data_IF_702420123167
#
_entry.id   IF_702420123167
#
_cell.length_a   1.000
_cell.length_b   1.000
_cell.length_c   1.000
_cell.angle_alpha   90.00
_cell.angle_beta   90.00
_cell.angle_gamma   90.00
#
_symmetry.space_group_name_H-M   'P 1'
#
loop_
_entity.id
_entity.type
_entity.pdbx_description
1 polymer ?
#
# COMPACT_ATOMS: atom_id res chain seq x y z
N UNK A 1 -13.68 26.92 6.20
CA UNK A 1 -14.33 25.23 7.03
C UNK A 1 -12.95 24.39 7.22
N UNK A 2 -12.97 23.99 8.90
CA UNK A 2 -11.75 23.70 9.15
C UNK A 2 -11.83 21.93 8.31
N UNK A 3 -10.53 21.39 7.68
CA UNK A 3 -10.24 20.23 7.23
C UNK A 3 -10.63 19.14 7.81
N UNK A 4 -11.26 18.10 7.21
CA UNK A 4 -11.98 17.21 8.14
C UNK A 4 -10.28 16.40 8.26
N UNK A 5 -9.82 16.28 9.53
CA UNK A 5 -8.58 15.23 9.78
C UNK A 5 -9.23 13.78 9.79
N UNK A 6 -8.18 13.48 8.32
CA UNK A 6 -8.01 12.41 7.54
C UNK A 6 -8.15 10.94 8.15
N UNK A 7 -9.01 10.22 7.79
CA UNK A 7 -9.21 8.58 8.76
C UNK A 7 -7.96 8.11 9.18
N UNK A 8 -6.80 8.40 8.86
CA UNK A 8 -5.57 7.77 9.13
C UNK A 8 -5.25 8.17 10.09
N UNK A 9 -5.08 9.46 10.98
CA UNK A 9 -5.10 10.20 12.16
C UNK A 9 -5.68 9.17 13.21
N UNK A 10 -6.52 8.58 12.84
CA UNK A 10 -7.34 7.54 14.02
C UNK A 10 -6.95 6.20 14.13
N UNK A 11 -6.20 5.94 12.78
CA UNK A 11 -5.07 4.54 13.05
C UNK A 11 -4.26 4.59 14.04
N UNK A 12 -3.30 5.49 14.24
CA UNK A 12 -2.11 5.77 15.22
C UNK A 12 -2.82 5.61 16.29
N UNK A 13 -3.60 6.60 16.55
CA UNK A 13 -4.46 6.70 17.66
C UNK A 13 -5.28 5.89 18.39
N UNK A 14 -5.66 4.86 17.44
CA UNK A 14 -6.18 3.31 17.98
C UNK A 14 -5.26 2.42 18.45
N UNK A 15 -4.38 2.25 17.69
CA UNK A 15 -3.11 1.74 18.67
C UNK A 15 -2.42 2.05 19.65
N UNK A 16 -2.49 3.30 20.07
CA UNK A 16 -2.25 4.10 21.41
C UNK A 16 -3.42 3.85 22.31
N UNK A 17 -4.39 3.82 21.91
CA UNK A 17 -5.47 3.63 22.84
C UNK A 17 -5.94 2.29 23.36
N UNK A 18 -5.43 1.41 22.44
CA UNK A 18 -4.92 -0.12 23.06
C UNK A 18 -4.28 -0.31 23.88
N UNK A 19 -3.07 -0.06 23.58
CA UNK A 19 -1.95 0.33 24.93
C UNK A 19 -2.15 0.60 25.80
N UNK A 20 -2.98 1.98 26.08
CA UNK A 20 -3.49 2.99 26.92
C UNK A 20 -4.08 2.14 27.93
N UNK A 21 -5.57 1.59 27.25
CA UNK A 21 -6.50 0.47 27.64
C UNK A 21 -5.78 -0.66 28.59
N UNK A 22 -4.84 -1.55 28.01
CA UNK A 22 -3.91 -2.62 28.57
C UNK A 22 -3.51 -1.98 29.74
N UNK A 23 -2.76 -0.97 29.70
CA UNK A 23 -2.35 -0.17 31.29
C UNK A 23 -3.28 0.45 31.89
N UNK A 24 -4.63 -0.67 32.19
CA UNK A 24 -5.92 -0.07 32.73
C UNK A 24 -6.38 1.31 32.90
N UNK A 25 -6.13 2.59 32.34
CA UNK A 25 -6.77 3.37 31.67
C UNK A 25 -8.05 3.56 31.22
N UNK A 26 -8.90 4.58 32.39
CA UNK A 26 -10.42 4.57 31.79
C UNK A 26 -10.34 5.52 30.06
N UNK A 27 -11.51 5.02 29.59
CA UNK A 27 -12.04 5.67 28.63
C UNK A 27 -11.73 7.17 27.90
N UNK A 28 -12.31 7.77 29.12
CA UNK A 28 -12.47 9.34 29.19
C UNK A 28 -10.32 9.97 29.52
N UNK A 29 -9.79 9.27 29.92
CA UNK A 29 -8.59 9.33 30.27
C UNK A 29 -7.90 9.23 28.80
N UNK A 30 -8.15 8.33 28.01
CA UNK A 30 -7.61 7.80 27.12
C UNK A 30 -7.98 9.07 25.78
N UNK A 31 -9.19 9.38 25.70
CA UNK A 31 -9.66 10.19 24.76
C UNK A 31 -9.16 11.57 25.21
N UNK A 32 -9.14 12.15 26.27
CA UNK A 32 -7.97 13.34 27.00
C UNK A 32 -6.83 13.50 26.29
N UNK A 33 -6.24 12.02 26.77
CA UNK A 33 -4.41 12.26 26.07
C UNK A 33 -4.44 11.90 24.54
N UNK A 34 -5.11 11.54 23.57
CA UNK A 34 -5.46 11.30 22.49
C UNK A 34 -5.91 12.67 21.95
N UNK A 35 -6.41 13.55 22.36
CA UNK A 35 -7.66 14.83 21.53
C UNK A 35 -8.53 13.64 21.37
N UNK A 36 -9.30 12.90 21.29
CA UNK A 36 -10.52 12.76 20.55
C UNK A 36 -11.65 12.59 21.15
N UNK A 37 -12.97 12.36 20.49
CA UNK A 37 -13.96 11.99 21.26
C UNK A 37 -14.31 10.84 22.29
N UNK A 38 -14.75 11.25 23.03
CA UNK A 38 -15.01 9.92 24.23
C UNK A 38 -15.49 8.73 23.25
N UNK A 39 -16.75 9.09 22.84
CA UNK A 39 -17.17 8.06 21.70
C UNK A 39 -16.24 7.46 20.92
N UNK A 40 -15.44 8.40 20.43
CA UNK A 40 -14.34 7.22 19.61
C UNK A 40 -13.59 6.51 20.37
N UNK A 41 -13.14 6.84 21.38
CA UNK A 41 -12.23 5.75 22.61
C UNK A 41 -13.38 5.08 22.57
N UNK A 42 -14.30 5.07 23.26
CA UNK A 42 -15.59 4.20 24.01
C UNK A 42 -15.61 3.01 22.69
N UNK A 43 -15.82 3.44 21.23
CA UNK A 43 -16.05 2.53 20.04
C UNK A 43 -14.64 1.57 19.68
N UNK A 44 -13.38 2.36 19.85
CA UNK A 44 -12.39 1.41 19.86
C UNK A 44 -12.34 0.02 20.90
N UNK A 45 -12.51 0.71 22.20
CA UNK A 45 -12.46 -0.53 23.23
C UNK A 45 -13.03 -1.20 23.34
N UNK A 46 -14.26 -1.03 22.87
CA UNK A 46 -15.39 -1.76 22.85
C UNK A 46 -15.17 -2.65 21.68
N UNK A 47 -14.50 -2.59 20.72
CA UNK A 47 -14.24 -3.21 19.49
C UNK A 47 -15.79 -2.70 18.33
N UNK A 48 -16.27 -2.03 18.77
CA UNK A 48 -17.55 -1.60 17.67
C UNK A 48 -17.07 -0.80 16.38
N UNK A 49 -16.06 -0.29 16.43
CA UNK A 49 -15.79 0.22 15.40
C UNK A 49 -14.14 0.21 15.27
N UNK A 50 -13.42 -0.23 14.31
CA UNK A 50 -11.89 -0.38 13.85
C UNK A 50 -11.61 1.03 12.89
N UNK A 51 -10.68 1.39 13.23
CA UNK A 51 -10.29 2.61 11.90
C UNK A 51 -9.27 1.36 11.25
N UNK A 52 -9.86 1.83 9.72
CA UNK A 52 -9.15 0.68 8.65
C UNK A 52 -7.78 1.29 9.04
N UNK A 53 -7.03 0.20 8.94
CA UNK A 53 -5.42 0.81 8.79
C UNK A 53 -5.57 1.80 7.47
N UNK A 54 -4.81 2.86 7.62
CA UNK A 54 -4.85 3.49 6.07
C UNK A 54 -4.55 2.89 5.15
N UNK A 55 -4.94 2.89 3.82
CA UNK A 55 -4.70 1.62 2.54
C UNK A 55 -2.92 1.90 2.70
N UNK A 56 -2.35 3.14 2.74
CA UNK A 56 -1.34 3.37 2.85
C UNK A 56 -0.14 2.94 3.09
N UNK A 57 -0.69 2.25 4.52
CA UNK A 57 0.42 1.66 5.39
C UNK A 57 0.52 0.00 4.74
N UNK A 58 -0.73 -0.54 4.28
CA UNK A 58 -0.93 -2.01 4.17
C UNK A 58 -0.38 -2.04 2.51
N UNK A 59 -0.34 -0.39 2.08
CA UNK A 59 0.05 -0.75 0.17
C UNK A 59 2.14 -0.75 0.85
N UNK A 60 2.49 0.02 1.73
CA UNK A 60 4.03 -0.14 2.01
C UNK A 60 4.36 -1.85 2.49
N UNK A 61 3.08 -2.18 3.16
CA UNK A 61 3.92 -3.74 4.01
C UNK A 61 3.95 -4.84 2.70
N UNK A 62 2.81 -4.31 2.01
CA UNK A 62 2.76 -5.21 0.96
C UNK A 62 3.77 -5.58 -0.08
N UNK A 63 4.44 -4.61 -0.32
CA UNK A 63 5.47 -4.20 -1.07
C UNK A 63 7.26 -5.28 -0.52
N UNK A 64 6.73 -4.42 1.01
CA UNK A 64 8.20 -4.92 1.70
C UNK A 64 8.15 -6.59 1.68
N UNK A 65 7.33 -7.33 1.52
CA UNK A 65 6.72 -8.71 1.53
C UNK A 65 6.83 -9.17 0.10
N UNK A 66 6.48 -8.44 -0.57
CA UNK A 66 6.12 -8.94 -2.18
C UNK A 66 6.80 -8.36 -3.63
N UNK A 67 7.10 -7.21 -3.13
CA UNK A 67 7.89 -6.06 -4.02
C UNK A 67 9.08 -7.03 -4.78
N UNK A 68 9.53 -6.58 -5.85
CA UNK A 68 8.87 -5.62 -6.50
C UNK A 68 7.42 -6.19 -7.83
N UNK A 69 6.79 -5.29 -8.12
CA UNK A 69 5.67 -5.94 -8.64
C UNK A 69 5.24 -5.44 -9.46
N UNK A 70 4.33 -5.59 -10.94
CA UNK A 70 3.94 -4.79 -11.88
C UNK A 70 2.75 -4.48 -11.56
N UNK A 71 1.83 -3.17 -11.81
CA UNK A 71 0.69 -2.82 -11.55
C UNK A 71 -0.62 -3.38 -11.80
N UNK A 72 -0.81 -3.87 -12.92
CA UNK A 72 -1.85 -5.19 -13.02
C UNK A 72 -1.74 -5.72 -11.76
N UNK A 73 -0.76 -6.37 -11.41
CA UNK A 73 -1.23 -7.70 -10.31
C UNK A 73 -1.20 -6.29 -9.10
N UNK A 74 -0.80 -5.28 -9.32
CA UNK A 74 -1.23 -4.67 -7.28
C UNK A 74 -2.62 -4.19 -8.18
N UNK A 75 -3.61 -3.74 -9.11
CA UNK A 75 -4.45 -3.52 -8.81
C UNK A 75 -5.82 -4.43 -8.60
N UNK A 76 -4.92 -5.54 -8.78
CA UNK A 76 -6.08 -6.55 -8.04
C UNK A 76 -6.47 -6.90 -6.41
N UNK A 77 -5.30 -6.41 -5.97
CA UNK A 77 -5.32 -5.98 -4.41
C UNK A 77 -5.88 -4.41 -4.03
N UNK A 78 -5.29 -2.99 -4.94
CA UNK A 78 -5.01 -2.37 -4.47
C UNK A 78 -5.56 -1.65 -5.43
N UNK A 79 -7.15 -1.41 -5.53
CA UNK A 79 -7.55 -0.57 -7.24
C UNK A 79 -7.35 0.97 -7.17
N UNK A 80 -7.38 1.30 -6.18
CA UNK A 80 -6.66 2.57 -6.20
C UNK A 80 -5.35 2.99 -5.99
N UNK A 81 -4.10 1.93 -6.55
CA UNK A 81 -3.08 2.09 -5.95
C UNK A 81 -2.25 3.39 -6.41
N UNK A 82 -2.35 3.82 -7.55
CA UNK A 82 -2.09 5.49 -7.99
C UNK A 82 -1.87 6.33 -6.89
N UNK A 83 -3.41 6.34 -6.34
CA UNK A 83 -3.55 7.27 -5.13
C UNK A 83 -2.85 6.93 -3.94
N UNK A 84 -2.24 5.97 -3.44
CA UNK A 84 -1.99 4.90 -2.81
C UNK A 84 -0.32 5.90 -2.59
N UNK A 85 0.24 5.42 -3.74
CA UNK A 85 1.18 6.12 -4.34
C UNK A 85 1.28 7.18 -4.10
N UNK A 86 0.89 8.51 -4.71
CA UNK A 86 0.81 9.48 -4.20
C UNK A 86 1.02 9.93 -2.78
N UNK A 87 -0.06 9.37 -1.99
CA UNK A 87 0.05 9.21 -0.36
C UNK A 87 1.25 8.99 -0.09
N UNK A 88 2.15 7.82 0.10
CA UNK A 88 3.33 7.03 0.39
C UNK A 88 4.05 7.99 0.13
N UNK A 89 4.23 8.82 -0.73
CA UNK A 89 5.18 9.91 -1.68
C UNK A 89 5.43 10.90 -0.86
N UNK A 90 4.03 11.63 -0.60
CA UNK A 90 3.88 12.61 -0.07
C UNK A 90 4.06 12.37 1.42
N UNK A 91 4.15 11.71 2.19
CA UNK A 91 4.80 11.48 3.68
C UNK A 91 6.01 10.58 3.70
N UNK A 92 6.82 11.05 2.62
CA UNK A 92 8.21 10.04 2.54
C UNK A 92 8.69 9.04 2.91
N UNK A 93 7.65 8.07 2.64
CA UNK A 93 7.71 6.80 2.49
C UNK A 93 8.59 6.20 1.15
N UNK A 94 9.50 5.45 1.45
CA UNK A 94 10.44 4.64 0.60
C UNK A 94 10.15 4.26 -0.87
N UNK A 95 8.39 4.05 -1.55
CA UNK A 95 7.71 3.37 -1.91
C UNK A 95 8.63 4.51 -3.18
N UNK A 96 8.90 3.74 -4.49
CA UNK A 96 9.19 4.22 -5.87
C UNK A 96 8.26 3.37 -6.82
N UNK A 97 8.24 4.33 -8.29
CA UNK A 97 7.34 3.53 -9.12
C UNK A 97 8.80 3.90 -10.59
N UNK A 98 8.76 2.70 -11.37
CA UNK A 98 9.58 2.42 -12.54
C UNK A 98 8.32 2.62 -13.46
N UNK A 99 8.29 3.31 -14.52
CA UNK A 99 7.71 2.99 -15.91
C UNK A 99 8.21 2.65 -16.87
N UNK A 100 7.97 2.35 -18.06
CA UNK A 100 8.89 1.19 -18.99
C UNK A 100 7.72 2.46 -20.07
N UNK A 101 8.19 1.51 -21.48
CA UNK A 101 7.35 1.84 -22.86
C UNK A 101 6.05 1.18 -22.51
N UNK A 102 5.41 2.14 -23.15
CA UNK A 102 3.69 1.67 -23.04
C UNK A 102 3.47 1.05 -23.88
N UNK A 103 4.13 -0.25 -24.87
CA UNK A 103 4.08 -1.33 -25.54
C UNK A 103 3.93 -2.48 -24.64
N UNK A 104 4.31 -2.32 -23.21
CA UNK A 104 4.20 -3.32 -22.16
C UNK A 104 2.91 -3.44 -21.22
N UNK A 105 1.88 -2.72 -21.89
CA UNK A 105 0.59 -2.18 -21.29
C UNK A 105 0.05 -2.11 -20.07
N UNK A 106 -0.82 -3.19 -19.40
CA UNK A 106 -0.65 -3.32 -17.85
C UNK A 106 0.61 -3.85 -17.25
N UNK A 107 1.61 -3.73 -17.48
CA UNK A 107 3.19 -4.19 -17.17
C UNK A 107 3.69 -3.17 -17.49
N UNK A 108 3.64 -1.86 -17.66
CA UNK A 108 4.23 -0.97 -18.14
C UNK A 108 5.02 -0.31 -16.90
N UNK A 109 4.16 -0.19 -15.93
CA UNK A 109 4.51 0.31 -14.90
C UNK A 109 4.94 -0.53 -13.16
N UNK A 110 5.37 -0.31 -13.18
CA UNK A 110 6.03 -1.04 -11.88
C UNK A 110 6.49 -0.65 -10.28
N UNK A 111 6.09 -0.86 -9.33
CA UNK A 111 6.21 -0.47 -8.11
C UNK A 111 7.15 -1.58 -7.03
N UNK A 112 8.10 -0.55 -6.22
CA UNK A 112 8.98 -1.26 -5.34
C UNK A 112 9.46 -0.57 -4.79
N UNK A 113 10.03 -1.01 -3.64
CA UNK A 113 10.50 -0.36 -2.04
C UNK A 113 12.28 0.51 -2.68
N UNK A 114 12.44 1.22 -1.82
CA UNK A 114 14.07 1.53 -1.87
C UNK A 114 15.24 0.26 -1.56
N UNK A 115 15.94 0.12 -2.01
CA UNK A 115 16.73 -1.08 -2.25
C UNK A 115 16.42 -2.25 -2.54
N UNK A 116 15.26 -2.45 -3.50
CA UNK A 116 14.29 -3.58 -4.27
C UNK A 116 15.25 -3.13 -5.75
N UNK A 117 15.76 -2.36 -6.10
CA UNK A 117 16.41 -2.00 -7.56
C UNK A 117 16.75 -3.07 -8.01
N UNK A 118 17.86 -3.76 -7.61
CA UNK A 118 18.58 -4.81 -8.26
C UNK A 118 17.46 -6.41 -8.52
N UNK A 119 16.80 -6.75 -7.24
CA UNK A 119 15.22 -7.87 -7.70
C UNK A 119 14.35 -6.93 -8.72
N UNK A 120 13.98 -5.89 -9.03
CA UNK A 120 13.34 -5.11 -9.88
C UNK A 120 14.42 -5.66 -11.22
N UNK A 121 15.11 -5.30 -11.57
CA UNK A 121 16.03 -5.52 -12.72
C UNK A 121 16.01 -6.61 -12.93
N UNK A 122 16.19 -7.97 -12.20
CA UNK A 122 15.85 -9.34 -12.26
C UNK A 122 14.42 -9.69 -12.67
N UNK A 123 13.91 -9.20 -12.04
CA UNK A 123 12.07 -9.75 -12.74
C UNK A 123 11.91 -8.66 -13.97
N UNK A 124 12.32 -7.67 -14.44
CA UNK A 124 12.05 -7.32 -15.68
C UNK A 124 12.98 -8.13 -16.78
N UNK A 125 14.17 -8.55 -16.87
CA UNK A 125 15.08 -9.29 -17.80
C UNK A 125 13.94 -10.65 -17.44
N UNK A 126 13.69 -11.22 -16.89
CA UNK A 126 12.68 -12.48 -16.97
C UNK A 126 11.60 -11.65 -17.63
N UNK A 127 11.15 -11.05 -17.30
CA UNK A 127 9.73 -10.72 -17.99
C UNK A 127 9.87 -10.71 -19.73
N UNK A 128 11.05 -9.58 -19.80
CA UNK A 128 11.47 -9.19 -21.71
C UNK A 128 11.73 -10.82 -22.03
N UNK A 129 12.57 -11.59 -21.45
CA UNK A 129 12.79 -12.94 -21.83
C UNK A 129 11.29 -13.71 -21.91
N UNK A 130 10.45 -13.93 -21.26
CA UNK A 130 9.05 -14.63 -21.24
C UNK A 130 8.43 -13.96 -22.61
N UNK A 131 8.22 -12.44 -23.34
CA UNK A 131 8.13 -11.82 -23.87
C UNK A 131 8.77 -12.34 -25.50
N UNK A 132 10.02 -12.46 -25.41
CA UNK A 132 10.78 -12.88 -26.71
C UNK A 132 10.13 -14.59 -27.37
N UNK A 133 9.98 -14.91 -26.02
CA UNK A 133 9.87 -16.35 -26.52
C UNK A 133 8.37 -16.84 -26.58
N UNK A 134 7.50 -15.67 -26.15
CA UNK A 134 5.94 -15.81 -26.53
C UNK A 134 6.38 -15.26 -28.07
N UNK A 135 6.88 -14.48 -28.38
CA UNK A 135 6.82 -13.67 -30.25
C UNK A 135 7.74 -14.42 -30.63
N UNK A 136 8.38 -15.49 -30.64
CA UNK A 136 9.26 -16.59 -31.45
C UNK A 136 8.04 -17.85 -31.22
N UNK A 137 7.09 -18.38 -30.47
CA UNK A 137 6.45 -19.00 -30.60
C UNK A 137 5.27 -18.75 -31.30
N UNK A 138 4.87 -17.38 -31.33
CA UNK A 138 3.68 -16.64 -32.44
C UNK A 138 4.09 -16.73 -33.64
N UNK A 139 5.36 -16.43 -33.76
CA UNK A 139 5.75 -16.18 -35.36
C UNK A 139 5.80 -17.87 -36.02
N UNK A 140 6.38 -18.79 -35.39
CA UNK A 140 6.16 -20.44 -35.55
C UNK A 140 5.03 -20.98 -35.73
N UNK A 141 4.47 -20.60 -35.29
CA UNK A 141 2.71 -20.72 -35.33
C UNK A 141 1.91 -19.79 -36.25
N UNK A 142 2.50 -18.61 -37.07
CA UNK A 142 1.80 -17.64 -38.12
C UNK A 142 2.42 -18.41 -39.22
N UNK A 143 3.55 -18.52 -39.39
CA UNK A 143 4.29 -19.12 -40.53
C UNK A 143 4.18 -21.00 -41.09
N UNK A 144 3.42 -21.62 -39.87
CA UNK A 144 2.91 -22.64 -40.61
C UNK A 144 2.18 -23.24 -41.78
#
# INVERSE_FOLDING_TARGET
MPMRRGRQLYSKKYDEAMELHKEGKSINEIATSLGVSYSAAYHWIKGLRKPEPGNVNEFESYFRENGPMPAIEIEKKFQKHNELFLMSNKRGMKVRRKVLQRRFAGYATWYYMEGQEALLDKRLEELFSKIKDVREKLKDEMFK
#
